data_IF_118476988892
#
_entry.id   IF_118476988892
#
_cell.length_a   1.000
_cell.length_b   1.000
_cell.length_c   1.000
_cell.angle_alpha   90.00
_cell.angle_beta   90.00
_cell.angle_gamma   90.00
#
_symmetry.space_group_name_H-M   'P 1'
#
loop_
_entity.id
_entity.type
_entity.pdbx_description
1 polymer ?
#
# COMPACT_ATOMS: atom_id res chain seq x y z
N UNK A 1 6.82 -26.99 13.20
CA UNK A 1 5.40 -27.06 12.30
C UNK A 1 5.23 -25.60 12.27
N UNK A 2 5.50 -25.11 11.22
CA UNK A 2 5.17 -23.49 11.17
C UNK A 2 3.70 -23.44 10.65
N UNK A 3 3.13 -22.74 10.70
CA UNK A 3 1.80 -22.70 10.71
C UNK A 3 2.08 -21.18 9.98
N UNK A 4 2.27 -21.27 8.84
CA UNK A 4 2.39 -19.76 8.06
C UNK A 4 0.66 -19.35 7.84
N UNK A 5 0.33 -17.92 8.15
CA UNK A 5 -0.49 -18.27 7.88
C UNK A 5 -0.87 -17.36 6.51
N UNK A 6 -1.59 -17.95 5.57
CA UNK A 6 -1.35 -17.49 4.44
C UNK A 6 -1.74 -16.12 3.60
N UNK A 7 -2.18 -14.92 4.59
CA UNK A 7 -2.73 -13.50 3.63
C UNK A 7 -1.63 -13.17 3.05
N UNK A 8 -2.33 -12.38 2.06
CA UNK A 8 -1.60 -11.67 0.89
C UNK A 8 -1.44 -10.86 1.32
N UNK A 9 -0.16 -10.27 1.14
CA UNK A 9 0.58 -9.35 1.55
C UNK A 9 0.83 -8.39 0.48
N UNK A 10 1.21 -7.26 0.60
CA UNK A 10 1.67 -6.18 -0.32
C UNK A 10 2.60 -5.58 -0.03
N UNK A 11 3.52 -4.66 -0.51
CA UNK A 11 4.18 -3.48 0.07
C UNK A 11 3.90 -2.35 -1.10
N UNK A 12 3.53 -1.38 -0.13
CA UNK A 12 3.42 0.34 -0.91
C UNK A 12 4.17 1.25 -0.63
N UNK A 13 4.84 2.13 -0.81
CA UNK A 13 5.33 3.57 -0.35
C UNK A 13 4.10 4.53 -0.28
N UNK A 14 4.65 5.09 0.96
CA UNK A 14 4.09 6.14 1.12
C UNK A 14 4.48 7.63 0.46
N UNK A 15 3.44 8.61 0.20
CA UNK A 15 4.48 9.99 -0.06
C UNK A 15 5.67 10.78 0.28
N UNK A 16 5.92 10.51 1.34
CA UNK A 16 7.09 10.53 1.57
C UNK A 16 8.35 9.41 1.47
N UNK A 17 8.52 8.60 0.40
CA UNK A 17 8.85 7.37 0.35
C UNK A 17 9.29 5.93 1.26
N UNK A 18 8.25 6.16 2.19
CA UNK A 18 8.57 5.48 3.34
C UNK A 18 7.98 3.66 2.77
N UNK A 19 8.70 2.80 2.77
CA UNK A 19 8.22 1.72 2.89
C UNK A 19 6.88 1.06 3.75
N UNK A 20 5.80 0.83 3.44
CA UNK A 20 4.16 0.34 4.13
C UNK A 20 3.73 -0.87 4.06
N UNK A 21 3.56 -1.68 4.22
CA UNK A 21 2.67 -3.11 4.26
C UNK A 21 1.48 -3.27 4.12
N UNK A 22 0.72 -3.65 2.95
CA UNK A 22 -0.46 -3.85 3.18
C UNK A 22 -0.72 -5.32 2.94
N UNK A 23 -2.01 -5.51 4.30
CA UNK A 23 -2.52 -7.04 4.30
C UNK A 23 -3.88 -6.39 4.77
N UNK A 24 -4.77 -7.72 3.31
CA UNK A 24 -5.96 -7.61 3.75
C UNK A 24 -7.13 -5.94 3.58
N UNK A 25 -6.44 -5.56 2.53
CA UNK A 25 -7.18 -3.74 2.37
C UNK A 25 -6.45 -3.11 4.04
N UNK A 26 -5.41 -3.36 4.39
CA UNK A 26 -5.40 -2.99 5.43
C UNK A 26 -4.24 -1.89 5.80
N UNK A 27 -3.50 -0.52 5.82
CA UNK A 27 -1.86 -0.24 5.86
C UNK A 27 -1.45 0.00 6.97
N UNK A 28 0.03 -0.64 7.03
CA UNK A 28 0.58 -1.19 8.04
C UNK A 28 2.43 -0.06 8.25
N UNK A 29 2.10 0.77 9.05
CA UNK A 29 3.41 1.19 9.51
C UNK A 29 5.08 0.16 10.09
N UNK A 30 6.05 0.72 9.47
CA UNK A 30 7.09 -0.10 9.98
C UNK A 30 7.34 0.11 11.41
N UNK A 31 6.89 -0.31 12.55
CA UNK A 31 7.49 0.49 13.58
C UNK A 31 8.73 0.02 14.09
N UNK A 32 8.97 -1.11 13.98
CA UNK A 32 10.65 -1.31 14.43
C UNK A 32 10.57 -2.80 13.72
N UNK A 33 12.17 -2.66 13.64
CA UNK A 33 13.01 -4.57 13.07
C UNK A 33 13.69 -4.45 14.45
N UNK A 34 13.32 -6.00 14.52
CA UNK A 34 14.38 -6.84 15.42
C UNK A 34 14.78 -7.68 14.57
N UNK A 35 16.10 -8.35 15.04
CA UNK A 35 17.09 -8.90 14.49
C UNK A 35 16.79 -10.60 13.55
N UNK A 36 15.28 -10.61 13.52
CA UNK A 36 14.83 -11.76 12.97
C UNK A 36 13.28 -11.65 12.54
N UNK A 37 12.33 -10.09 13.00
CA UNK A 37 11.05 -10.28 12.55
C UNK A 37 11.34 -8.21 12.44
N UNK A 38 10.61 -8.12 11.71
CA UNK A 38 9.37 -6.66 11.32
C UNK A 38 8.47 -6.47 12.38
N UNK A 39 8.29 -5.48 12.87
CA UNK A 39 7.25 -5.13 13.43
C UNK A 39 6.42 -3.94 12.76
N UNK A 40 5.17 -4.18 12.66
CA UNK A 40 4.52 -3.53 11.75
C UNK A 40 3.31 -3.04 12.40
N UNK A 41 2.10 -1.39 12.89
CA UNK A 41 1.55 -1.24 13.14
C UNK A 41 0.65 -0.71 12.40
N UNK A 42 -0.59 -0.41 12.42
CA UNK A 42 -1.67 0.09 11.67
C UNK A 42 -1.35 1.27 11.69
N UNK A 43 -1.75 2.12 10.90
CA UNK A 43 -1.64 3.59 10.11
C UNK A 43 -2.83 4.08 10.92
N UNK A 44 -3.30 3.52 11.13
CA UNK A 44 -4.95 4.45 11.82
C UNK A 44 -4.51 4.54 13.22
N UNK A 45 -4.72 6.22 13.74
CA UNK A 45 -4.39 6.28 15.47
C UNK A 45 -4.91 5.49 16.27
N UNK A 46 -6.11 5.31 15.27
CA UNK A 46 -7.37 4.94 16.71
C UNK A 46 -7.28 3.00 16.55
N UNK A 47 -6.68 2.68 15.89
CA UNK A 47 -6.42 1.17 15.53
C UNK A 47 -4.66 0.63 16.28
N UNK A 48 -4.87 0.13 17.43
CA UNK A 48 -3.80 -0.99 17.50
C UNK A 48 -3.32 -2.49 17.17
N UNK A 49 -3.60 -2.65 16.39
CA UNK A 49 -3.53 -3.67 15.44
C UNK A 49 -1.78 -3.36 14.74
N UNK A 50 -1.37 -4.90 15.03
CA UNK A 50 -0.04 -4.86 14.59
C UNK A 50 0.38 -6.42 13.79
N UNK A 51 1.24 -6.22 13.00
CA UNK A 51 1.03 -7.39 12.12
C UNK A 51 3.02 -7.70 12.29
N UNK A 52 3.50 -8.41 12.11
CA UNK A 52 4.71 -9.76 12.01
C UNK A 52 5.23 -9.77 10.73
N UNK A 53 6.31 -9.49 9.91
CA UNK A 53 7.20 -10.23 9.16
C UNK A 53 8.25 -10.49 9.02
N UNK A 54 9.11 -11.70 8.38
CA UNK A 54 10.33 -12.05 8.70
C UNK A 54 11.50 -10.67 7.83
N UNK A 55 12.45 -11.07 8.11
CA UNK A 55 13.41 -9.97 7.19
C UNK A 55 13.56 -10.10 5.85
N UNK A 56 12.53 -11.30 5.10
CA UNK A 56 12.50 -11.58 4.06
C UNK A 56 11.09 -11.40 3.49
N UNK A 57 10.43 -10.50 4.29
CA UNK A 57 9.16 -9.43 4.29
C UNK A 57 8.02 -10.70 4.12
N UNK A 58 8.15 -11.94 4.49
CA UNK A 58 7.16 -13.20 4.68
C UNK A 58 6.33 -12.72 5.81
N UNK A 59 5.23 -12.89 5.25
CA UNK A 59 4.11 -12.73 6.39
C UNK A 59 4.10 -13.99 7.83
N UNK A 60 4.24 -13.19 9.18
CA UNK A 60 4.48 -14.08 10.21
C UNK A 60 2.73 -14.35 10.81
N UNK A 61 2.13 -12.93 11.06
CA UNK A 61 1.47 -13.18 12.13
C UNK A 61 0.58 -11.83 12.03
N UNK A 62 -0.53 -11.65 12.31
CA UNK A 62 -1.68 -10.54 12.68
C UNK A 62 -2.40 -10.73 13.82
N UNK A 63 -2.07 -9.69 15.00
CA UNK A 63 -2.76 -9.37 16.49
C UNK A 63 -3.14 -8.34 16.51
N UNK A 64 -4.82 -8.46 16.84
CA UNK A 64 -5.52 -7.42 17.02
C UNK A 64 -6.67 -7.40 16.20
N UNK A 65 -7.65 -6.57 16.59
CA UNK A 65 -8.65 -6.41 15.51
C UNK A 65 -8.77 -4.89 15.42
N UNK A 66 -9.21 -4.50 13.90
CA UNK A 66 -9.24 -3.24 13.26
C UNK A 66 -10.87 -2.41 13.71
N UNK A 67 -10.18 -1.04 14.33
CA UNK A 67 -11.40 -0.48 14.85
C UNK A 67 -12.28 0.56 13.30
N UNK A 68 -11.79 0.20 12.17
CA UNK A 68 -12.14 0.91 11.25
C UNK A 68 -12.31 -0.42 10.06
N UNK A 69 -13.23 -0.21 8.61
CA UNK A 69 -13.83 -0.30 8.24
C UNK A 69 -12.09 -0.64 6.92
N UNK A 70 -11.66 -1.71 6.20
CA UNK A 70 -10.85 -1.71 5.20
C UNK A 70 -11.09 -0.65 4.32
N UNK A 71 -10.03 0.35 3.74
CA UNK A 71 -10.02 0.99 2.71
C UNK A 71 -9.32 0.63 1.53
N UNK A 72 -10.17 -0.29 0.88
CA UNK A 72 -9.46 -1.05 -0.35
C UNK A 72 -9.20 0.06 -1.35
N UNK A 73 -10.17 0.92 -2.01
CA UNK A 73 -9.96 2.22 -2.75
C UNK A 73 -8.80 3.11 -2.50
N UNK A 74 -8.25 3.36 -1.32
CA UNK A 74 -7.12 4.36 -0.95
C UNK A 74 -6.07 3.78 -1.22
N UNK A 75 -6.01 2.00 -0.87
CA UNK A 75 -4.55 1.46 -0.85
C UNK A 75 -4.72 0.83 -2.58
N UNK A 76 -5.53 1.47 -3.61
CA UNK A 76 -5.29 1.32 -4.91
C UNK A 76 -4.97 2.27 -5.86
N UNK A 77 -5.92 3.99 -5.14
CA UNK A 77 -4.98 4.77 -5.30
C UNK A 77 -3.53 5.34 -5.29
N UNK A 78 -3.15 4.36 -4.11
CA UNK A 78 -1.82 4.49 -3.38
C UNK A 78 -0.92 3.83 -4.12
N UNK A 79 -1.65 2.81 -4.57
CA UNK A 79 -0.42 1.84 -5.62
C UNK A 79 -0.50 2.16 -7.07
N UNK A 80 -1.51 2.86 -7.41
CA UNK A 80 -1.70 3.24 -8.75
C UNK A 80 -0.98 4.60 -9.15
N UNK A 81 -0.71 5.53 -8.11
CA UNK A 81 -0.05 6.40 -7.58
C UNK A 81 1.57 5.99 -7.95
N UNK A 82 2.14 5.24 -7.36
CA UNK A 82 3.40 4.42 -7.30
C UNK A 82 3.90 3.99 -8.65
N UNK A 83 2.84 2.69 -9.28
CA UNK A 83 2.92 2.36 -10.76
C UNK A 83 2.96 3.60 -11.50
N UNK A 84 2.46 4.72 -11.65
CA UNK A 84 2.37 6.09 -12.60
C UNK A 84 3.80 6.22 -12.34
N UNK A 85 4.13 6.65 -10.74
CA UNK A 85 5.39 7.34 -10.78
C UNK A 85 6.83 6.67 -11.09
N UNK A 86 6.94 5.12 -10.66
CA UNK A 86 7.91 4.31 -11.34
C UNK A 86 7.91 4.63 -12.89
N UNK A 87 6.49 4.29 -13.44
CA UNK A 87 6.60 3.96 -14.92
C UNK A 87 6.78 5.59 -15.59
N UNK A 88 6.65 7.02 -14.78
CA UNK A 88 7.04 7.99 -15.52
C UNK A 88 8.47 8.28 -15.37
N UNK A 89 9.24 7.39 -14.04
CA UNK A 89 10.59 7.80 -14.14
C UNK A 89 11.45 7.01 -14.87
N UNK A 90 10.85 5.50 -15.35
CA UNK A 90 11.78 4.71 -16.13
C UNK A 90 11.27 4.88 -17.76
N UNK A 91 9.92 4.90 -18.13
CA UNK A 91 9.95 5.59 -19.04
C UNK A 91 9.74 6.81 -19.66
N UNK A 92 10.03 7.30 -21.16
CA UNK A 92 9.89 8.19 -21.52
C UNK A 92 8.75 9.00 -21.63
N UNK A 93 7.84 8.25 -21.66
CA UNK A 93 6.05 8.40 -21.72
C UNK A 93 5.82 9.41 -21.18
N UNK A 94 4.49 10.38 -22.04
CA UNK A 94 3.83 11.27 -20.89
C UNK A 94 3.12 10.75 -20.16
N UNK A 95 3.59 11.68 -18.80
CA UNK A 95 2.86 11.34 -17.55
C UNK A 95 1.03 11.04 -18.04
N UNK A 96 0.13 12.10 -19.10
CA UNK A 96 -0.95 11.85 -19.07
C UNK A 96 -1.22 10.48 -19.77
N UNK A 97 -0.45 9.78 -20.43
CA UNK A 97 -0.86 8.43 -21.44
C UNK A 97 -0.66 7.71 -20.30
N UNK A 98 0.63 7.63 -19.31
CA UNK A 98 0.45 6.16 -18.20
C UNK A 98 -0.66 6.47 -17.52
N UNK A 99 -1.26 7.33 -16.91
CA UNK A 99 -2.50 7.86 -16.27
C UNK A 99 -3.53 7.14 -16.76
N UNK A 100 -3.74 7.42 -17.89
CA UNK A 100 -5.22 7.25 -18.92
C UNK A 100 -4.96 5.51 -19.16
N UNK A 101 -3.74 4.90 -19.15
CA UNK A 101 -3.52 3.03 -19.60
C UNK A 101 -3.70 2.60 -17.97
N UNK A 102 -3.56 3.23 -17.04
CA UNK A 102 -3.33 2.89 -15.85
C UNK A 102 -5.09 3.25 -15.34
N UNK A 103 -5.33 4.05 -15.75
CA UNK A 103 -6.77 4.58 -15.58
C UNK A 103 -8.03 3.60 -15.67
N UNK A 104 -7.33 2.74 -17.37
CA UNK A 104 -8.16 2.26 -18.09
C UNK A 104 -8.39 0.38 -17.31
N UNK A 105 -7.19 0.30 -16.85
CA UNK A 105 -6.48 -0.95 -16.20
C UNK A 105 -7.18 -1.33 -14.75
N UNK A 106 -7.75 -0.22 -14.24
CA UNK A 106 -8.17 -0.45 -12.57
C UNK A 106 -9.66 -0.07 -12.73
N UNK A 107 -10.35 -1.12 -12.64
CA UNK A 107 -11.90 -0.93 -12.24
C UNK A 107 -12.05 0.06 -10.71
N UNK A 108 -11.93 1.23 -11.00
CA UNK A 108 -12.02 2.20 -9.46
C UNK A 108 -13.22 2.38 -10.27
N UNK A 109 -13.80 3.19 -9.06
CA UNK A 109 -15.37 3.69 -8.89
C UNK A 109 -14.72 4.88 -9.38
N UNK A 110 -15.95 5.71 -10.12
CA UNK A 110 -16.00 7.00 -10.50
C UNK A 110 -15.35 8.10 -9.45
N UNK A 111 -15.76 7.84 -8.42
CA UNK A 111 -15.53 9.01 -7.20
C UNK A 111 -14.14 8.45 -7.46
N UNK A 112 -13.27 7.29 -7.17
CA UNK A 112 -11.78 7.39 -6.56
C UNK A 112 -11.06 7.55 -7.95
N UNK A 113 -11.24 7.45 -9.17
CA UNK A 113 -10.83 8.53 -10.48
C UNK A 113 -10.58 10.33 -10.03
N UNK A 114 -11.90 10.41 -9.60
CA UNK A 114 -11.93 11.87 -9.45
C UNK A 114 -11.03 12.23 -8.04
N UNK A 115 -11.14 11.24 -7.06
CA UNK A 115 -9.81 11.52 -5.76
C UNK A 115 -8.30 11.27 -6.10
N UNK A 116 -7.92 11.28 -7.43
CA UNK A 116 -6.83 11.21 -7.96
C UNK A 116 -6.21 12.87 -8.55
N UNK A 117 -4.97 12.86 -7.80
CA UNK A 117 -4.03 14.30 -8.28
C UNK A 117 -4.46 14.27 -9.94
N UNK A 118 -5.03 15.89 -10.20
CA UNK A 118 -4.95 15.85 -11.88
C UNK A 118 -3.63 16.48 -11.89
N UNK A 119 -3.20 15.88 -12.86
CA UNK A 119 -1.96 16.12 -13.76
C UNK A 119 -1.00 17.29 -13.64
N UNK A 120 -1.95 18.07 -12.62
CA UNK A 120 -1.02 19.91 -12.13
C UNK A 120 -0.25 19.60 -10.75
N UNK A 121 -0.36 18.30 -9.85
CA UNK A 121 0.68 18.29 -8.93
C UNK A 121 1.44 17.31 -8.88
N UNK A 122 2.03 17.21 -9.92
CA UNK A 122 3.28 15.94 -9.96
C UNK A 122 4.22 17.00 -10.88
N UNK A 123 4.05 18.00 -11.06
CA UNK A 123 5.46 19.19 -11.38
C UNK A 123 6.46 19.56 -10.32
#
# INVERSE_FOLDING_TARGET
MMTTPTDKISFITSQKGKKMLNINNFIFKLNKTASTTKYYRCEDSCCTVTARTDLEDTFLNINGDHCHPPEPEEIQIRVFKQVVKARAISESTPIPQIYDEEAARIDLSTLSIAALPSQRELG
#
